data_IF_680105656760
#
_entry.id   IF_680105656760
#
_cell.length_a   1.000
_cell.length_b   1.000
_cell.length_c   1.000
_cell.angle_alpha   90.00
_cell.angle_beta   90.00
_cell.angle_gamma   90.00
#
_symmetry.space_group_name_H-M   'P 1'
#
loop_
_entity.id
_entity.type
_entity.pdbx_description
1 polymer ?
#
# COMPACT_ATOMS: atom_id res chain seq x y z
N UNK A 1 24.96 15.94 -10.30
CA UNK A 1 25.55 15.17 -11.75
C UNK A 1 26.59 14.05 -10.50
N UNK A 2 27.81 14.66 -10.05
CA UNK A 2 28.66 13.85 -9.45
C UNK A 2 27.99 13.29 -8.21
N UNK A 3 27.38 13.72 -7.27
CA UNK A 3 26.81 13.23 -5.94
C UNK A 3 25.50 12.05 -6.39
N UNK A 4 25.03 12.25 -7.52
CA UNK A 4 23.38 11.39 -8.13
C UNK A 4 24.38 10.22 -8.16
N UNK A 5 25.10 9.85 -9.52
CA UNK A 5 25.89 9.04 -9.32
C UNK A 5 26.80 8.21 -8.42
N UNK A 6 27.01 8.53 -7.61
CA UNK A 6 27.80 7.92 -6.05
C UNK A 6 26.78 7.34 -5.44
N UNK A 7 25.16 7.93 -5.09
CA UNK A 7 24.36 7.27 -4.22
C UNK A 7 23.66 5.89 -5.13
N UNK A 8 23.61 6.50 -6.56
CA UNK A 8 23.06 5.23 -7.65
C UNK A 8 24.12 3.43 -7.31
N UNK A 9 25.63 4.64 -7.54
CA UNK A 9 26.22 3.24 -7.31
C UNK A 9 26.45 2.76 -5.77
N UNK A 10 26.35 3.27 -4.94
CA UNK A 10 26.28 3.02 -3.59
C UNK A 10 24.76 1.97 -2.84
N UNK A 11 23.66 2.20 -3.67
CA UNK A 11 22.57 1.18 -3.97
C UNK A 11 22.50 0.26 -4.99
N UNK A 12 23.23 0.12 -5.76
CA UNK A 12 23.33 -0.80 -6.63
C UNK A 12 24.63 -1.86 -6.46
N UNK A 13 25.70 -1.37 -5.38
CA UNK A 13 26.91 -2.01 -5.03
C UNK A 13 26.08 -2.64 -3.71
N UNK A 14 24.96 -2.20 -2.98
CA UNK A 14 25.14 -2.38 -1.59
C UNK A 14 24.83 -3.91 -1.40
N UNK A 15 25.04 -4.37 0.19
CA UNK A 15 24.96 -5.90 0.30
C UNK A 15 23.84 -6.97 -0.05
N UNK A 16 22.19 -6.02 0.37
CA UNK A 16 21.10 -5.54 -0.23
C UNK A 16 20.89 -6.50 -1.43
N UNK A 17 21.16 -5.33 -2.21
CA UNK A 17 21.24 -5.28 -3.89
C UNK A 17 21.45 -6.63 -4.45
N UNK A 18 22.98 -6.77 -4.03
CA UNK A 18 23.78 -7.86 -4.63
C UNK A 18 22.95 -9.31 -3.86
N UNK A 19 22.26 -9.11 -2.93
CA UNK A 19 22.21 -10.66 -2.00
C UNK A 19 20.72 -10.79 -2.86
N UNK A 20 19.93 -9.89 -2.91
CA UNK A 20 18.36 -9.46 -3.61
C UNK A 20 18.59 -9.79 -5.58
N UNK A 21 19.78 -9.65 -5.72
CA UNK A 21 20.16 -10.37 -7.30
C UNK A 21 20.18 -11.79 -7.50
N UNK A 22 21.22 -11.98 -6.27
CA UNK A 22 21.28 -13.44 -6.38
C UNK A 22 19.94 -14.10 -5.78
N UNK A 23 19.41 -13.94 -4.90
CA UNK A 23 18.07 -14.74 -4.65
C UNK A 23 16.95 -14.66 -5.91
N UNK A 24 16.76 -13.20 -7.04
CA UNK A 24 16.66 -13.35 -8.09
C UNK A 24 16.55 -14.32 -9.09
N UNK A 25 18.14 -14.31 -9.51
CA UNK A 25 19.10 -15.31 -10.07
C UNK A 25 18.58 -16.64 -9.69
N UNK A 26 18.15 -17.61 -8.36
CA UNK A 26 18.46 -18.67 -7.96
C UNK A 26 16.66 -19.29 -7.86
N UNK A 27 15.97 -18.21 -7.73
CA UNK A 27 14.41 -17.85 -7.68
C UNK A 27 13.38 -17.85 -9.46
N UNK A 28 14.72 -17.82 -10.56
CA UNK A 28 14.21 -17.20 -11.58
C UNK A 28 13.04 -17.97 -12.14
N UNK A 29 12.96 -19.48 -11.34
CA UNK A 29 11.82 -20.35 -12.14
C UNK A 29 11.07 -20.88 -10.78
N UNK A 30 11.09 -20.12 -9.82
CA UNK A 30 9.78 -20.01 -8.70
C UNK A 30 8.52 -19.93 -9.52
N UNK A 31 7.42 -20.34 -9.84
CA UNK A 31 6.32 -20.33 -9.58
C UNK A 31 5.63 -19.13 -8.56
N UNK A 32 6.13 -18.98 -7.71
CA UNK A 32 5.43 -18.94 -6.12
C UNK A 32 5.72 -16.95 -6.45
N UNK A 33 7.09 -17.09 -6.96
CA UNK A 33 7.13 -15.42 -6.84
C UNK A 33 7.04 -14.80 -8.04
N UNK A 34 6.46 -15.12 -9.20
CA UNK A 34 6.54 -14.95 -10.89
C UNK A 34 5.51 -13.61 -10.76
N UNK A 35 6.13 -12.66 -11.50
CA UNK A 35 5.53 -11.39 -11.78
C UNK A 35 5.15 -11.52 -13.37
N UNK A 36 3.85 -10.83 -13.64
CA UNK A 36 3.90 -11.30 -15.40
C UNK A 36 4.63 -10.20 -15.96
N UNK A 37 4.38 -10.38 -17.62
CA UNK A 37 5.48 -9.37 -18.09
C UNK A 37 5.69 -8.32 -17.99
N UNK A 38 4.06 -7.29 -17.41
CA UNK A 38 3.95 -6.59 -17.14
C UNK A 38 4.21 -5.96 -15.56
N UNK A 39 4.77 -6.93 -14.77
CA UNK A 39 5.30 -6.76 -13.27
C UNK A 39 3.39 -6.83 -12.69
N UNK A 40 3.14 -7.47 -13.10
CA UNK A 40 1.71 -7.55 -12.07
C UNK A 40 2.03 -8.77 -11.16
N UNK A 41 1.56 -8.77 -10.02
CA UNK A 41 1.64 -9.57 -9.15
C UNK A 41 0.21 -10.55 -8.97
N UNK A 42 0.17 -11.88 -9.09
CA UNK A 42 -1.41 -12.07 -8.64
C UNK A 42 -1.82 -12.85 -7.94
N UNK A 43 -0.71 -12.85 -6.63
CA UNK A 43 -0.61 -13.19 -5.58
C UNK A 43 -0.59 -14.36 -5.21
N UNK A 44 0.36 -15.35 -6.38
CA UNK A 44 0.63 -16.44 -5.95
C UNK A 44 1.13 -16.67 -4.67
N UNK A 45 1.80 -16.44 -4.29
CA UNK A 45 2.58 -16.38 -2.83
C UNK A 45 1.41 -16.37 -1.45
N UNK A 46 0.64 -15.22 -1.58
CA UNK A 46 -0.36 -15.10 -0.67
C UNK A 46 -1.67 -16.74 -0.56
N UNK A 47 -1.60 -17.28 -2.02
CA UNK A 47 -2.43 -18.46 -2.16
C UNK A 47 -2.05 -19.57 -1.33
N UNK A 48 -0.68 -19.56 -1.83
CA UNK A 48 0.38 -20.71 -1.02
C UNK A 48 0.07 -21.15 -0.07
N UNK A 49 0.34 -19.64 1.16
CA UNK A 49 0.00 -19.55 2.27
C UNK A 49 -1.17 -19.78 3.12
N UNK A 50 -2.43 -19.01 2.69
CA UNK A 50 -3.41 -19.24 2.68
C UNK A 50 -3.83 -20.91 3.00
N UNK A 51 -3.69 -21.59 1.81
CA UNK A 51 -4.04 -22.75 1.96
C UNK A 51 -3.10 -23.83 2.90
N UNK A 52 -1.61 -23.39 2.88
CA UNK A 52 -0.85 -24.15 4.15
C UNK A 52 -1.40 -23.60 5.44
N UNK A 53 -1.66 -22.48 5.76
CA UNK A 53 -1.38 -21.60 7.50
C UNK A 53 -2.48 -21.39 7.33
N UNK A 54 -3.20 -20.95 6.58
CA UNK A 54 -4.64 -20.07 6.62
C UNK A 54 -4.18 -18.28 6.76
N UNK A 55 -5.64 -17.63 6.85
CA UNK A 55 -5.41 -16.23 6.81
C UNK A 55 -4.87 -15.90 8.04
N UNK A 56 -5.03 -16.78 9.22
CA UNK A 56 -4.50 -15.90 10.60
C UNK A 56 -2.57 -15.90 10.88
N UNK A 57 -2.30 -16.23 9.76
CA UNK A 57 -0.56 -16.19 10.15
C UNK A 57 -0.21 -14.68 9.27
N UNK A 58 -1.43 -14.51 7.90
CA UNK A 58 -0.78 -13.30 7.25
C UNK A 58 -0.93 -12.26 8.22
N UNK A 59 -2.23 -12.30 8.75
CA UNK A 59 -3.10 -11.09 9.58
C UNK A 59 -1.98 -10.83 10.89
N UNK A 60 -1.37 -11.64 11.58
CA UNK A 60 -1.19 -11.81 12.87
C UNK A 60 0.44 -11.52 12.14
N UNK A 61 1.04 -11.95 11.10
CA UNK A 61 2.86 -11.28 10.59
C UNK A 61 2.80 -9.74 10.42
N UNK A 62 1.57 -10.05 9.62
CA UNK A 62 1.08 -7.92 9.06
C UNK A 62 1.23 -6.89 10.63
N UNK A 63 0.17 -7.87 10.98
CA UNK A 63 0.16 -6.88 12.35
C UNK A 63 1.62 -6.66 13.58
N UNK A 64 2.00 -7.59 14.12
CA UNK A 64 3.30 -7.73 14.37
C UNK A 64 4.32 -6.49 13.74
N UNK A 65 4.34 -7.04 12.33
CA UNK A 65 5.52 -6.03 11.81
C UNK A 65 4.96 -4.07 11.50
N UNK A 66 3.77 -4.31 11.83
CA UNK A 66 3.04 -2.83 11.65
C UNK A 66 3.42 -2.33 13.30
N UNK A 67 3.09 -3.33 14.06
CA UNK A 67 3.39 -2.83 15.65
C UNK A 67 4.49 -2.50 16.02
N UNK A 68 5.78 -3.26 15.66
CA UNK A 68 6.41 -3.18 15.82
C UNK A 68 7.69 -1.60 15.41
N UNK A 69 7.37 -1.53 14.04
CA UNK A 69 7.44 -0.16 13.42
C UNK A 69 7.07 1.24 13.88
N UNK A 70 5.48 0.89 14.25
CA UNK A 70 4.96 2.34 14.97
C UNK A 70 5.49 2.63 16.25
N UNK A 71 5.41 1.39 17.20
CA UNK A 71 5.93 1.41 18.95
C UNK A 71 6.85 2.68 18.85
N UNK A 72 7.57 2.68 18.04
CA UNK A 72 9.03 3.58 18.78
C UNK A 72 8.64 5.04 17.93
N UNK A 73 7.73 5.44 16.62
CA UNK A 73 7.71 6.55 15.66
C UNK A 73 7.37 7.54 16.28
N UNK A 74 7.97 8.56 16.53
CA UNK A 74 7.64 9.84 16.83
C UNK A 74 7.53 10.66 16.17
N UNK A 75 6.72 10.24 14.71
CA UNK A 75 5.97 10.20 13.41
C UNK A 75 5.48 11.29 14.08
N UNK A 76 5.29 12.90 12.92
CA UNK A 76 4.71 14.03 12.88
C UNK A 76 4.84 14.03 11.65
N UNK A 77 3.42 14.63 11.16
CA UNK A 77 3.37 14.27 9.71
C UNK A 77 3.58 16.19 9.41
N UNK A 78 4.37 16.79 8.50
CA UNK A 78 4.76 17.96 8.00
C UNK A 78 4.60 18.14 6.74
N UNK A 79 3.80 19.32 6.43
CA UNK A 79 3.91 19.35 4.51
C UNK A 79 5.15 19.93 4.79
N UNK A 80 6.35 20.25 4.60
CA UNK A 80 6.95 21.03 4.06
C UNK A 80 8.46 19.46 4.24
N UNK A 81 7.27 18.42 4.52
CA UNK A 81 8.62 16.91 4.69
C UNK A 81 9.06 16.60 3.35
N UNK A 82 10.22 15.64 2.82
CA UNK A 82 10.73 15.61 1.67
C UNK A 82 9.84 14.62 0.99
N UNK A 83 8.61 13.82 1.80
CA UNK A 83 7.43 12.99 0.60
C UNK A 83 6.69 13.71 0.22
N UNK A 84 6.14 14.76 0.81
CA UNK A 84 5.33 15.91 0.00
C UNK A 84 6.45 16.61 -0.78
N UNK A 85 7.52 17.18 -0.78
CA UNK A 85 7.93 17.54 -1.71
C UNK A 85 8.13 16.79 -3.16
N UNK A 86 8.36 15.84 -2.76
CA UNK A 86 9.08 14.41 -3.93
C UNK A 86 7.35 15.00 -4.36
N UNK A 87 6.29 14.33 -3.35
CA UNK A 87 5.01 14.74 -4.17
C UNK A 87 4.37 15.77 -5.44
N UNK A 88 4.82 16.87 -4.86
CA UNK A 88 4.52 17.93 -5.60
C UNK A 88 5.38 18.10 -6.70
N UNK A 89 6.80 18.01 -6.87
CA UNK A 89 7.08 18.13 -7.93
C UNK A 89 6.86 16.77 -8.22
N UNK A 90 6.99 15.46 -8.42
CA UNK A 90 5.80 14.38 -9.20
C UNK A 90 4.67 14.75 -10.02
N UNK A 91 3.84 15.50 -8.87
CA UNK A 91 2.61 15.99 -9.59
C UNK A 91 3.16 17.08 -10.60
N UNK A 92 3.98 17.83 -10.57
CA UNK A 92 4.38 18.82 -11.57
C UNK A 92 4.50 18.23 -12.79
N UNK A 93 5.72 16.86 -12.93
CA UNK A 93 6.45 16.47 -14.15
C UNK A 93 5.19 16.08 -14.69
N UNK A 94 4.29 15.24 -14.03
CA UNK A 94 3.18 14.58 -14.94
C UNK A 94 2.25 15.62 -15.73
N UNK A 95 1.77 17.10 -15.16
CA UNK A 95 1.39 17.71 -15.67
C UNK A 95 2.10 18.79 -16.68
N UNK A 96 3.27 18.70 -16.52
CA UNK A 96 3.98 19.31 -17.54
C UNK A 96 3.72 18.31 -19.14
N UNK A 97 3.70 17.13 -18.61
CA UNK A 97 3.95 15.85 -19.44
C UNK A 97 2.06 15.47 -20.16
N UNK A 98 1.24 16.67 -19.45
CA UNK A 98 -0.25 16.35 -19.97
C UNK A 98 -1.09 14.88 -19.50
N UNK A 99 0.11 14.23 -18.26
CA UNK A 99 -1.01 13.09 -18.01
C UNK A 99 -1.89 13.46 -16.69
N UNK A 100 -3.26 13.09 -17.21
CA UNK A 100 -4.28 12.63 -15.87
C UNK A 100 -4.07 12.24 -14.87
N UNK A 101 -4.01 12.61 -13.91
CA UNK A 101 -3.51 12.48 -12.70
C UNK A 101 -5.02 11.64 -11.60
N UNK A 102 -5.16 11.02 -11.06
CA UNK A 102 -6.11 10.48 -10.11
C UNK A 102 -5.58 9.87 -9.28
N UNK A 103 -6.02 10.79 -7.67
CA UNK A 103 -5.75 9.90 -6.70
C UNK A 103 -6.62 9.64 -5.38
N UNK A 104 -5.88 8.37 -5.00
CA UNK A 104 -6.28 7.81 -3.96
C UNK A 104 -6.11 7.13 -2.64
N UNK A 105 -6.64 7.47 -1.56
CA UNK A 105 -6.15 6.53 -0.35
C UNK A 105 -6.32 5.30 -0.31
N UNK A 106 -5.08 3.97 -0.53
CA UNK A 106 -5.44 2.94 0.16
C UNK A 106 -6.33 2.58 1.37
N UNK A 107 -7.03 1.46 0.74
CA UNK A 107 -8.50 0.86 1.55
C UNK A 107 -7.30 -0.33 2.59
N UNK A 108 -7.25 -0.06 4.16
CA UNK A 108 -6.58 -0.78 4.99
C UNK A 108 -8.01 -1.44 5.39
N UNK A 109 -7.47 -3.17 5.93
CA UNK A 109 -8.49 -3.36 6.47
C UNK A 109 -8.57 -3.08 8.21
N UNK A 110 -9.25 -3.21 8.61
CA UNK A 110 -9.89 -2.71 10.06
C UNK A 110 -8.87 -3.21 11.40
N UNK A 111 -7.91 -4.48 11.12
CA UNK A 111 -6.91 -4.49 12.09
C UNK A 111 -5.76 -3.96 11.95
N UNK A 112 -5.45 -3.22 10.49
CA UNK A 112 -4.32 -2.12 10.35
C UNK A 112 -4.69 -0.86 10.65
N UNK A 113 -6.09 -0.53 10.80
CA UNK A 113 -5.99 0.89 11.12
C UNK A 113 -6.50 1.27 12.99
N UNK A 114 -6.62 -0.25 13.83
CA UNK A 114 -6.89 -0.46 14.98
C UNK A 114 -4.89 -0.28 15.29
N UNK A 115 -3.87 -0.84 14.85
CA UNK A 115 -2.78 -0.64 15.22
C UNK A 115 -2.55 0.48 15.01
N UNK A 116 -2.53 1.81 14.44
CA UNK A 116 -2.37 3.16 13.82
C UNK A 116 -2.82 3.78 14.68
N UNK A 117 -4.54 3.72 15.93
CA UNK A 117 -5.02 3.78 16.34
C UNK A 117 -4.57 3.57 17.83
N UNK A 118 -4.21 2.34 18.33
CA UNK A 118 -3.57 2.00 19.59
C UNK A 118 -2.01 2.30 19.86
N UNK A 119 -1.51 2.63 18.56
CA UNK A 119 -0.46 3.28 18.31
C UNK A 119 0.26 5.05 18.80
N UNK A 120 -1.40 5.26 19.08
CA UNK A 120 -1.31 6.86 19.25
C UNK A 120 -1.42 7.40 18.01
N UNK A 121 -1.45 6.91 16.63
CA UNK A 121 -1.01 7.42 15.51
C UNK A 121 -2.35 8.10 14.98
N UNK A 122 -3.56 7.83 15.23
CA UNK A 122 -4.60 8.33 14.28
C UNK A 122 -4.52 9.75 14.23
N UNK A 123 -4.30 11.25 15.17
CA UNK A 123 -4.55 12.03 14.71
C UNK A 123 -3.09 12.17 13.67
N UNK A 124 -1.92 11.98 13.11
CA UNK A 124 -1.22 12.28 12.49
C UNK A 124 -1.59 11.06 11.23
N UNK A 125 -2.32 10.30 11.08
CA UNK A 125 -2.97 9.74 10.10
C UNK A 125 -3.81 10.46 9.45
N UNK A 126 -4.69 11.19 9.79
CA UNK A 126 -5.64 12.24 9.65
C UNK A 126 -5.36 13.30 9.15
N UNK A 127 -4.10 13.95 9.84
CA UNK A 127 -3.06 14.56 9.28
C UNK A 127 -2.45 15.16 8.27
N UNK A 128 -2.21 13.48 7.25
CA UNK A 128 -1.35 12.95 6.48
C UNK A 128 -2.50 13.33 5.30
N UNK A 129 -3.78 12.49 5.53
CA UNK A 129 -4.74 12.86 4.71
C UNK A 129 -5.46 14.43 4.42
N UNK A 130 -5.20 15.11 5.14
CA UNK A 130 -5.86 16.45 5.14
C UNK A 130 -4.55 17.60 4.12
N UNK A 131 -3.46 17.00 4.42
CA UNK A 131 -2.47 17.25 3.57
C UNK A 131 -2.63 16.98 2.16
N UNK A 132 -2.75 15.43 1.61
CA UNK A 132 -2.78 14.96 0.42
C UNK A 132 -4.23 15.86 0.01
N UNK A 133 -5.29 16.00 0.50
CA UNK A 133 -6.35 16.74 0.37
C UNK A 133 -6.31 17.95 0.04
N UNK A 134 -5.60 18.88 0.88
CA UNK A 134 -5.03 19.94 0.42
C UNK A 134 -4.10 19.94 -0.97
N UNK A 135 -3.14 19.23 -0.94
CA UNK A 135 -2.23 19.07 -2.32
C UNK A 135 -3.31 18.98 -3.57
N UNK A 136 -3.96 18.22 -3.41
CA UNK A 136 -5.25 17.78 -4.39
C UNK A 136 -5.82 18.93 -5.12
N UNK A 137 -6.56 19.35 -3.86
CA UNK A 137 -7.38 20.47 -4.20
C UNK A 137 -6.57 22.10 -4.91
N UNK A 138 -5.43 22.39 -4.59
CA UNK A 138 -4.42 22.56 -5.03
C UNK A 138 -4.22 22.48 -6.73
N UNK A 139 -4.08 21.68 -7.14
CA UNK A 139 -3.87 20.94 -8.65
C UNK A 139 -5.31 20.66 -9.17
N UNK A 140 -6.53 20.94 -8.28
CA UNK A 140 -7.80 20.24 -9.39
C UNK A 140 -7.97 19.07 -9.23
N UNK A 141 -7.06 18.09 -8.98
CA UNK A 141 -7.02 16.55 -8.91
C UNK A 141 -8.04 16.13 -8.23
N UNK A 142 -8.30 15.28 -8.46
CA UNK A 142 -9.51 13.93 -7.94
C UNK A 142 -8.37 13.25 -6.90
N UNK A 143 -9.42 13.22 -5.84
CA UNK A 143 -8.84 12.34 -4.29
C UNK A 143 -9.59 12.09 -4.27
N UNK A 144 -9.74 10.25 -3.92
CA UNK A 144 -10.56 8.98 -3.08
C UNK A 144 -10.10 8.94 -2.19
N UNK A 145 -10.85 8.97 -1.00
CA UNK A 145 -10.13 8.01 0.54
C UNK A 145 -11.14 6.60 0.51
N UNK A 146 -10.20 5.46 0.50
CA UNK A 146 -10.92 4.40 0.34
C UNK A 146 -10.32 3.67 1.69
N UNK A 147 -10.17 4.85 2.98
CA UNK A 147 -9.43 4.37 4.07
C UNK A 147 -10.30 4.31 5.40
N UNK A 148 -11.52 5.02 4.85
CA UNK A 148 -12.61 5.05 5.48
C UNK A 148 -13.41 3.71 6.36
N UNK A 149 -13.83 3.55 7.22
CA UNK A 149 -14.69 2.62 7.67
C UNK A 149 -16.37 2.47 7.02
N UNK A 150 -15.71 1.62 6.33
CA UNK A 150 -17.03 1.08 5.29
C UNK A 150 -17.00 -0.29 5.38
N UNK A 151 -18.29 -0.78 4.84
CA UNK A 151 -18.51 -2.27 5.57
C UNK A 151 -17.41 -3.58 4.55
N UNK A 152 -16.68 -2.98 3.52
CA UNK A 152 -16.00 -3.63 3.09
C UNK A 152 -14.68 -3.03 3.75
N UNK A 153 -14.63 -2.66 4.42
CA UNK A 153 -12.77 -2.22 5.13
C UNK A 153 -12.97 -2.76 6.59
N UNK A 154 -14.45 -2.42 6.75
CA UNK A 154 -15.01 -3.62 8.32
C UNK A 154 -15.09 -4.83 8.35
N UNK A 155 -15.26 -5.37 7.31
CA UNK A 155 -15.56 -6.90 6.76
C UNK A 155 -14.95 -7.82 7.63
N UNK A 156 -15.62 -8.47 8.14
CA UNK A 156 -15.22 -9.66 9.49
C UNK A 156 -14.34 -11.32 8.36
N UNK A 157 -12.97 -10.91 9.66
CA UNK A 157 -12.18 -11.54 8.88
C UNK A 157 -12.31 -12.97 9.48
N UNK A 158 -11.94 -13.96 8.39
CA UNK A 158 -11.98 -15.28 8.78
C UNK A 158 -11.01 -15.99 9.15
N UNK A 159 -10.13 -15.86 10.01
CA UNK A 159 -8.91 -16.05 10.22
C UNK A 159 -8.61 -17.50 9.95
N UNK A 160 -9.17 -18.27 10.64
CA UNK A 160 -9.35 -19.86 10.85
C UNK A 160 -9.78 -20.45 9.48
N UNK A 161 -10.02 -19.76 8.35
CA UNK A 161 -10.36 -20.82 6.54
C UNK A 161 -8.89 -20.73 5.95
N UNK A 162 -8.74 -22.12 5.45
CA UNK A 162 -7.33 -22.10 4.94
C UNK A 162 -7.93 -21.91 2.61
N UNK A 163 -9.63 -21.88 2.55
CA UNK A 163 -10.26 -21.34 1.30
C UNK A 163 -10.05 -20.02 1.10
N UNK A 164 -9.02 -19.59 0.16
CA UNK A 164 -9.06 -18.42 -0.72
C UNK A 164 -9.82 -17.65 -0.86
N UNK A 165 -11.13 -17.75 -1.18
CA UNK A 165 -12.53 -17.18 -1.78
C UNK A 165 -12.93 -16.63 -0.59
N UNK A 166 -12.73 -17.03 1.06
CA UNK A 166 -12.72 -16.24 2.23
C UNK A 166 -12.27 -14.85 1.64
N UNK A 167 -12.53 -14.23 2.93
CA UNK A 167 -11.72 -12.94 2.99
C UNK A 167 -11.35 -12.18 1.41
N UNK A 168 -12.76 -11.80 0.95
CA UNK A 168 -12.95 -11.61 -0.18
C UNK A 168 -12.31 -10.76 -0.69
N UNK A 169 -12.39 -9.10 0.22
CA UNK A 169 -11.36 -8.24 -0.70
C UNK A 169 -10.30 -7.96 -0.13
N UNK A 170 -9.68 -8.52 1.46
CA UNK A 170 -8.20 -8.40 1.52
C UNK A 170 -7.49 -9.63 1.66
N UNK A 171 -6.06 -9.99 1.16
CA UNK A 171 -5.17 -10.26 1.88
C UNK A 171 -5.02 -10.80 2.98
N UNK A 172 -4.07 -9.92 3.21
CA UNK A 172 -4.28 -9.30 4.55
C UNK A 172 -4.07 -7.85 5.20
N UNK A 173 -4.35 -7.54 5.99
CA UNK A 173 -4.27 -5.95 7.01
C UNK A 173 -4.01 -5.35 5.81
N UNK A 174 -2.80 -4.66 4.81
CA UNK A 174 -2.27 -3.88 4.33
C UNK A 174 -2.77 -4.23 2.60
N UNK A 175 -2.97 -5.05 2.23
CA UNK A 175 -3.11 -5.36 0.53
C UNK A 175 -4.61 -5.87 0.42
N UNK A 176 -5.17 -5.12 -0.29
CA UNK A 176 -6.62 -5.68 -1.12
C UNK A 176 -6.10 -6.38 -2.38
N UNK A 177 -7.38 -7.36 -2.23
CA UNK A 177 -7.13 -8.48 -3.48
C UNK A 177 -7.65 -7.68 -4.79
N UNK A 178 -8.15 -8.21 -5.78
CA UNK A 178 -8.60 -7.87 -7.13
C UNK A 178 -9.59 -7.19 -6.86
N UNK A 179 -10.98 -8.11 -6.34
CA UNK A 179 -12.27 -7.45 -5.81
C UNK A 179 -12.54 -6.14 -5.25
N UNK A 180 -11.73 -6.07 -4.64
CA UNK A 180 -11.38 -4.17 -4.06
C UNK A 180 -11.13 -3.50 -4.86
N UNK A 181 -10.14 -3.80 -5.83
CA UNK A 181 -9.76 -2.89 -6.92
C UNK A 181 -10.58 -2.87 -7.60
N UNK A 182 -11.04 -3.90 -8.30
CA UNK A 182 -12.36 -3.47 -9.26
C UNK A 182 -13.31 -2.46 -8.21
N UNK A 183 -14.04 -2.64 -7.05
CA UNK A 183 -14.70 -1.97 -6.42
C UNK A 183 -14.27 -0.15 -6.24
N UNK A 184 -12.87 -0.06 -6.47
CA UNK A 184 -12.67 1.01 -6.57
C UNK A 184 -12.63 1.53 -7.73
N UNK A 185 -12.08 1.01 -8.73
CA UNK A 185 -12.11 1.57 -10.12
C UNK A 185 -13.20 1.80 -10.13
N UNK A 186 -14.47 1.33 -10.47
CA UNK A 186 -15.90 1.25 -10.62
C UNK A 186 -16.25 2.87 -9.91
N UNK A 187 -15.94 3.01 -8.53
CA UNK A 187 -15.99 4.05 -7.91
C UNK A 187 -15.28 5.76 -8.48
N UNK A 188 -14.34 5.09 -8.48
CA UNK A 188 -13.30 6.29 -9.77
C UNK A 188 -14.11 6.52 -10.64
N UNK A 189 -14.71 5.42 -11.90
CA UNK A 189 -15.12 5.99 -12.73
C UNK A 189 -16.22 6.60 -12.68
N UNK A 190 -17.11 6.27 -11.70
CA UNK A 190 -18.36 6.76 -11.94
C UNK A 190 -18.50 8.16 -11.01
N UNK A 191 -17.63 8.75 -10.17
CA UNK A 191 -17.26 9.68 -9.69
C UNK A 191 -18.23 9.97 -8.10
N UNK A 192 -18.84 8.73 -7.85
CA UNK A 192 -19.42 7.84 -6.76
C UNK A 192 -18.36 8.34 -5.76
N UNK A 193 -18.19 9.08 -4.49
CA UNK A 193 -17.33 8.40 -3.60
C UNK A 193 -17.89 7.85 -2.60
N UNK A 194 -19.40 7.47 -3.10
CA UNK A 194 -19.94 6.55 -1.93
C UNK A 194 -20.02 4.97 -1.71
N UNK A 195 -18.99 4.85 -1.31
CA UNK A 195 -18.83 3.29 -1.05
C UNK A 195 -19.80 3.66 0.22
N UNK A 196 -20.62 3.23 0.12
CA UNK A 196 -22.00 2.60 1.22
C UNK A 196 -21.46 1.57 1.80
#
# INVERSE_FOLDING_TARGET
HWIQGKEQLSFLLSQSALFDTFLTLIQQKSDVNALSENGFNDGRLYHHIVRSEGFAVLYQQKQQELTARLANSALKVQADSTGFQALELFLQLLAEQDIEVTLFVNPYHYPYLDVIQQSGLQGEFERWKDLISAVAQKRQLSLYDFSIASELVMAPLQESSRDIRDNKYFWEPAHYRQTMGTLMLDAMQVGNCQVQ
#
